data_IF_098317607612
#
_entry.id   IF_098317607612
#
_cell.length_a   1.000
_cell.length_b   1.000
_cell.length_c   1.000
_cell.angle_alpha   90.00
_cell.angle_beta   90.00
_cell.angle_gamma   90.00
#
_symmetry.space_group_name_H-M   'P 1'
#
loop_
_entity.id
_entity.type
_entity.pdbx_description
1 polymer ?
#
# COMPACT_ATOMS: atom_id res chain seq x y z
N UNK A 1 22.98 -0.12 11.20
CA UNK A 1 23.14 -1.48 11.23
C UNK A 1 22.15 -1.73 11.94
N UNK A 2 21.35 -2.48 10.75
CA UNK A 2 20.07 -3.19 10.87
C UNK A 2 19.88 -4.52 11.93
N UNK A 3 19.09 -4.26 12.89
CA UNK A 3 18.55 -5.72 13.84
C UNK A 3 19.19 -6.91 12.74
N UNK A 4 19.91 -8.00 14.01
CA UNK A 4 20.17 -8.81 12.92
C UNK A 4 18.62 -9.89 12.99
N UNK A 5 18.06 -9.53 11.54
CA UNK A 5 16.87 -9.90 11.04
C UNK A 5 16.70 -11.60 10.94
N UNK A 6 17.94 -12.45 11.23
CA UNK A 6 17.63 -14.13 11.50
C UNK A 6 17.78 -14.72 12.54
N UNK A 7 16.77 -15.43 13.43
CA UNK A 7 16.71 -15.76 15.09
C UNK A 7 17.16 -17.51 14.52
N UNK A 8 17.52 -18.03 15.45
CA UNK A 8 18.25 -19.07 15.08
C UNK A 8 17.71 -20.44 14.81
N UNK A 9 17.37 -20.28 13.58
CA UNK A 9 16.22 -21.49 12.57
C UNK A 9 17.04 -21.58 11.38
N UNK A 10 16.34 -23.05 10.93
CA UNK A 10 17.00 -23.95 9.75
C UNK A 10 18.06 -23.38 8.78
N UNK A 11 18.67 -24.41 8.04
CA UNK A 11 19.36 -23.42 7.23
C UNK A 11 19.10 -23.17 5.71
N UNK A 12 17.85 -23.43 6.01
CA UNK A 12 16.91 -22.67 5.12
C UNK A 12 16.22 -21.63 5.10
N UNK A 13 15.83 -21.20 6.01
CA UNK A 13 15.35 -20.14 6.62
C UNK A 13 16.19 -19.07 6.58
N UNK A 14 17.82 -19.75 6.94
CA UNK A 14 18.72 -18.62 6.21
C UNK A 14 18.93 -17.98 5.61
N UNK A 15 19.16 -18.49 4.29
CA UNK A 15 18.63 -18.44 2.84
C UNK A 15 17.68 -16.85 2.13
N UNK A 16 16.77 -16.95 2.59
CA UNK A 16 15.79 -15.73 2.31
C UNK A 16 15.73 -14.74 3.34
N UNK A 17 16.31 -15.06 4.24
CA UNK A 17 17.28 -13.90 5.53
C UNK A 17 18.21 -13.13 5.11
N UNK A 18 18.86 -13.58 4.47
CA UNK A 18 20.08 -13.46 3.92
C UNK A 18 20.17 -12.56 2.23
N UNK A 19 19.34 -13.04 1.44
CA UNK A 19 18.86 -12.49 0.34
C UNK A 19 17.87 -11.14 0.33
N UNK A 20 17.32 -10.97 1.53
CA UNK A 20 16.59 -10.12 2.05
C UNK A 20 17.29 -8.51 2.28
N UNK A 21 18.24 -9.35 3.45
CA UNK A 21 19.09 -8.71 3.88
C UNK A 21 20.57 -7.80 3.30
N UNK A 22 20.47 -8.48 1.73
CA UNK A 22 21.24 -8.11 1.01
C UNK A 22 20.59 -6.92 0.04
N UNK A 23 19.16 -7.50 -0.31
CA UNK A 23 18.62 -6.49 -0.86
C UNK A 23 18.16 -5.06 -0.38
N UNK A 24 18.33 -5.37 1.30
CA UNK A 24 18.05 -4.07 2.04
C UNK A 24 19.44 -3.39 2.12
N UNK A 25 20.48 -3.97 2.41
CA UNK A 25 21.38 -3.17 2.02
C UNK A 25 22.18 -2.69 1.03
N UNK A 26 21.93 -3.46 -0.08
CA UNK A 26 22.74 -3.10 -1.10
C UNK A 26 21.51 -1.97 -1.93
N UNK A 27 19.98 -2.08 -1.92
CA UNK A 27 19.15 -1.70 -2.49
C UNK A 27 19.13 -2.03 -4.12
N UNK A 28 19.00 -3.80 -4.32
CA UNK A 28 18.89 -4.34 -5.19
C UNK A 28 18.01 -5.22 -5.21
N UNK A 29 17.10 -5.76 -6.09
CA UNK A 29 15.58 -6.43 -5.55
C UNK A 29 16.17 -7.99 -6.83
N UNK A 30 16.19 -8.20 -6.16
CA UNK A 30 16.37 -9.75 -7.50
C UNK A 30 14.72 -10.03 -7.74
N UNK A 31 14.66 -10.15 -8.87
CA UNK A 31 13.17 -10.51 -9.62
C UNK A 31 13.13 -11.82 -8.89
N UNK A 32 13.68 -13.17 -8.68
CA UNK A 32 13.36 -13.76 -7.63
C UNK A 32 12.97 -13.23 -6.30
N UNK A 33 13.40 -12.73 -5.49
CA UNK A 33 13.11 -12.54 -4.26
C UNK A 33 11.86 -11.44 -4.10
N UNK A 34 11.77 -10.26 -5.62
CA UNK A 34 10.23 -10.08 -5.90
C UNK A 34 9.34 -10.92 -6.05
N UNK A 35 9.56 -11.71 -6.75
CA UNK A 35 8.46 -13.06 -6.78
C UNK A 35 7.90 -13.42 -5.38
N UNK A 36 9.06 -14.33 -4.61
CA UNK A 36 8.74 -14.73 -3.24
C UNK A 36 8.24 -13.68 -2.30
N UNK A 37 8.37 -12.01 -2.19
CA UNK A 37 7.74 -11.26 -1.23
C UNK A 37 6.51 -11.12 -1.68
N UNK A 38 6.42 -11.07 -3.48
CA UNK A 38 4.87 -10.15 -3.61
C UNK A 38 5.66 -8.79 -4.15
N UNK A 39 6.93 -8.24 -4.09
CA UNK A 39 7.25 -6.92 -4.26
C UNK A 39 6.71 -6.23 -5.77
N UNK A 40 6.86 -4.60 -5.81
CA UNK A 40 6.12 -4.30 -7.10
C UNK A 40 7.54 -4.44 -8.27
N UNK A 41 7.08 -4.33 -9.30
CA UNK A 41 8.45 -4.65 -10.46
C UNK A 41 8.67 -3.41 -10.39
N UNK A 42 8.88 -2.32 -10.14
CA UNK A 42 9.94 -1.32 -10.00
C UNK A 42 10.88 -1.52 -8.86
N UNK A 43 12.34 -1.62 -9.55
CA UNK A 43 13.06 -2.18 -8.27
C UNK A 43 13.44 -0.81 -7.46
N UNK A 44 12.83 0.43 -8.06
CA UNK A 44 13.66 1.23 -6.55
C UNK A 44 12.46 1.70 -5.65
N UNK A 45 11.07 1.06 -6.10
CA UNK A 45 10.01 1.28 -4.85
C UNK A 45 10.06 -0.23 -3.96
N UNK A 46 10.46 -1.48 -4.84
CA UNK A 46 10.31 -2.77 -4.21
C UNK A 46 11.76 -2.51 -3.35
N UNK A 47 12.53 -1.87 -2.86
CA UNK A 47 13.98 -1.61 -2.58
C UNK A 47 13.55 -1.05 -1.43
N UNK A 48 12.82 0.18 -1.81
CA UNK A 48 12.16 1.21 -0.89
C UNK A 48 11.18 1.01 0.33
N UNK A 49 10.53 -0.27 -0.37
CA UNK A 49 9.54 -0.95 0.39
C UNK A 49 10.07 -2.04 1.56
N UNK A 50 10.88 -3.24 0.87
CA UNK A 50 12.33 -3.91 1.70
C UNK A 50 12.60 -3.33 2.48
N UNK A 51 13.11 -1.76 3.01
CA UNK A 51 13.64 -0.85 3.71
C UNK A 51 12.95 -0.71 4.95
N UNK A 52 11.42 -0.61 4.50
CA UNK A 52 10.30 0.03 5.22
C UNK A 52 10.18 -0.72 5.81
N UNK A 53 9.85 -2.16 5.72
CA UNK A 53 9.27 -3.72 5.78
C UNK A 53 10.70 -4.12 7.27
N UNK A 54 11.54 -3.38 6.87
CA UNK A 54 12.87 -4.01 7.64
C UNK A 54 13.12 -3.07 8.82
N UNK A 55 12.42 -1.91 8.87
CA UNK A 55 11.98 -1.02 9.92
C UNK A 55 11.25 -1.05 11.04
N UNK A 56 10.13 -2.14 10.53
CA UNK A 56 8.76 -2.15 11.30
C UNK A 56 8.51 -3.84 11.53
N UNK A 57 8.95 -4.51 10.85
CA UNK A 57 9.27 -5.91 11.38
C UNK A 57 8.35 -6.58 10.49
N UNK A 58 7.53 -6.11 9.69
CA UNK A 58 6.99 -6.57 8.81
C UNK A 58 7.66 -8.02 7.86
N UNK A 59 8.91 -7.26 7.26
CA UNK A 59 9.75 -8.23 6.64
C UNK A 59 9.95 -9.86 7.11
N UNK A 60 9.59 -9.68 9.07
CA UNK A 60 10.21 -10.63 9.66
C UNK A 60 8.71 -11.69 9.20
N UNK A 61 7.69 -11.58 9.83
CA UNK A 61 6.64 -12.04 9.60
C UNK A 61 6.20 -12.87 7.90
N UNK A 62 7.06 -11.87 6.83
CA UNK A 62 6.78 -12.34 5.42
C UNK A 62 7.97 -13.37 5.27
N UNK A 63 8.99 -13.58 5.49
CA UNK A 63 9.70 -14.61 5.39
C UNK A 63 9.01 -15.62 6.50
N UNK A 64 8.79 -15.72 7.54
CA UNK A 64 8.19 -16.95 8.04
C UNK A 64 7.21 -17.23 7.53
N UNK A 65 6.28 -16.90 6.58
CA UNK A 65 5.06 -17.29 6.05
C UNK A 65 5.15 -18.03 4.38
N UNK A 66 6.95 -17.89 3.30
CA UNK A 66 7.34 -18.08 2.79
C UNK A 66 7.82 -19.42 2.97
N UNK A 67 8.72 -19.29 4.31
CA UNK A 67 9.33 -20.42 4.81
C UNK A 67 8.00 -22.26 4.91
N UNK A 68 6.86 -21.48 5.79
CA UNK A 68 6.35 -21.93 6.01
C UNK A 68 5.13 -22.66 4.71
N UNK A 69 5.80 -22.74 3.63
CA UNK A 69 4.83 -22.95 2.72
C UNK A 69 4.12 -22.10 1.76
N UNK A 70 3.73 -21.83 2.12
CA UNK A 70 2.05 -21.02 1.92
C UNK A 70 2.43 -19.51 0.66
N UNK A 71 2.83 -20.25 -0.29
CA UNK A 71 2.78 -19.86 -1.27
C UNK A 71 1.25 -19.15 -1.97
N UNK A 72 1.19 -18.07 -1.52
CA UNK A 72 -0.15 -17.31 -2.61
C UNK A 72 -0.14 -17.62 -4.15
N UNK A 73 -1.04 -18.37 -4.14
CA UNK A 73 -1.17 -19.18 -5.54
C UNK A 73 -1.75 -17.88 -6.51
N UNK A 74 -0.95 -17.62 -7.57
CA UNK A 74 -1.52 -17.37 -9.04
C UNK A 74 -1.55 -15.82 -8.97
N UNK A 75 -0.87 -14.69 -9.17
CA UNK A 75 -0.88 -13.80 -9.30
C UNK A 75 -1.27 -13.13 -10.87
N UNK A 76 -2.71 -13.28 -10.75
CA UNK A 76 -3.15 -12.57 -12.09
C UNK A 76 -2.76 -11.14 -12.03
N UNK A 77 -2.68 -10.78 -13.04
CA UNK A 77 -1.76 -9.79 -13.05
C UNK A 77 -2.57 -8.12 -12.83
N UNK A 78 -1.84 -7.32 -11.93
CA UNK A 78 -2.17 -5.98 -12.22
C UNK A 78 -1.30 -5.70 -10.68
N UNK A 79 -0.41 -4.58 -10.85
CA UNK A 79 0.27 -4.37 -9.74
C UNK A 79 -0.33 -3.39 -8.56
N UNK A 80 -1.05 -4.47 -7.80
CA UNK A 80 -1.68 -3.93 -6.65
C UNK A 80 -0.89 -4.19 -5.03
N UNK A 81 -0.81 -2.93 -4.17
CA UNK A 81 -0.39 -3.30 -2.96
C UNK A 81 -1.36 -4.11 -2.35
N UNK A 82 0.18 -4.85 -1.93
CA UNK A 82 -0.18 -6.41 -1.14
C UNK A 82 -0.93 -5.71 0.63
N UNK A 83 -1.97 -6.24 0.86
CA UNK A 83 -2.05 -6.40 2.04
C UNK A 83 -2.21 -8.21 2.55
N UNK A 84 -2.14 -7.80 4.06
CA UNK A 84 -2.32 -9.37 4.67
C UNK A 84 -3.29 -10.14 4.72
N UNK A 85 -3.05 -11.60 4.66
CA UNK A 85 -4.58 -12.22 4.48
C UNK A 85 -5.66 -12.01 5.37
N UNK A 86 -5.17 -11.92 6.62
CA UNK A 86 -6.40 -11.54 7.60
C UNK A 86 -7.33 -10.83 7.34
N UNK A 87 -6.91 -9.55 6.45
CA UNK A 87 -7.89 -8.53 6.70
C UNK A 87 -8.89 -8.39 5.34
N UNK A 88 -8.27 -9.39 4.37
CA UNK A 88 -9.30 -9.81 3.25
C UNK A 88 -9.83 -10.70 3.21
N UNK A 89 -9.95 -11.63 4.15
CA UNK A 89 -10.55 -12.76 4.50
C UNK A 89 -11.90 -11.77 5.45
N UNK A 90 -11.49 -10.75 6.51
CA UNK A 90 -12.51 -10.18 7.06
C UNK A 90 -13.48 -9.23 6.25
N UNK A 91 -13.13 -8.72 4.82
CA UNK A 91 -13.48 -8.15 4.07
C UNK A 91 -14.77 -8.97 3.37
N UNK A 92 -14.15 -9.99 2.74
CA UNK A 92 -14.82 -11.19 1.89
C UNK A 92 -16.23 -12.29 2.53
N UNK A 93 -16.41 -11.50 3.91
CA UNK A 93 -17.60 -12.50 4.99
C UNK A 93 -18.93 -11.47 4.15
N UNK A 94 -19.39 -12.11 2.98
CA UNK A 94 -20.53 -11.79 2.19
C UNK A 94 -21.70 -11.30 2.66
N UNK A 95 -21.89 -11.19 4.38
CA UNK A 95 -22.81 -11.21 5.46
C UNK A 95 -22.75 -9.77 5.86
N UNK A 96 -22.12 -8.96 5.44
CA UNK A 96 -21.87 -7.41 6.30
C UNK A 96 -22.36 -6.26 5.68
N UNK A 97 -24.01 -6.63 5.50
CA UNK A 97 -24.49 -5.64 4.59
C UNK A 97 -24.98 -4.14 5.63
N UNK A 98 -23.98 -3.34 5.83
CA UNK A 98 -24.08 -3.15 7.06
C UNK A 98 -23.24 -1.88 6.42
N UNK A 99 -23.71 -0.89 5.19
CA UNK A 99 -22.94 0.75 4.87
C UNK A 99 -21.79 0.97 6.29
N UNK A 100 -20.33 0.08 6.31
CA UNK A 100 -19.46 0.90 7.30
C UNK A 100 -19.98 2.17 7.11
N UNK A 101 -19.89 2.86 7.93
CA UNK A 101 -19.79 4.81 7.99
C UNK A 101 -18.69 5.17 8.54
N UNK A 102 -17.86 6.42 8.42
CA UNK A 102 -17.01 7.03 9.07
C UNK A 102 -17.64 9.00 9.20
N UNK A 103 -17.77 9.21 10.38
CA UNK A 103 -18.41 10.55 10.52
C UNK A 103 -19.68 10.86 10.12
N UNK A 104 -20.56 9.48 9.82
CA UNK A 104 -21.37 9.55 9.15
C UNK A 104 -21.83 9.88 7.99
N UNK A 105 -20.46 9.73 7.13
CA UNK A 105 -20.03 9.36 5.64
C UNK A 105 -19.91 7.96 4.87
N UNK A 106 -20.70 7.47 4.79
CA UNK A 106 -20.32 6.07 3.74
C UNK A 106 -18.86 5.93 3.35
N UNK A 107 -17.77 5.13 3.76
CA UNK A 107 -16.41 4.81 3.57
C UNK A 107 -16.12 3.67 2.63
N UNK A 108 -17.46 3.13 1.69
CA UNK A 108 -17.65 3.16 0.41
C UNK A 108 -16.72 3.51 -0.51
N UNK A 109 -16.18 2.92 -1.67
CA UNK A 109 -15.22 4.08 -2.63
C UNK A 109 -16.48 4.35 -4.11
N UNK A 110 -16.17 5.46 -4.07
CA UNK A 110 -17.49 6.01 -5.20
C UNK A 110 -16.08 5.94 -6.18
N UNK A 111 -16.11 4.69 -7.32
CA UNK A 111 -15.16 4.27 -8.76
C UNK A 111 -15.19 5.25 -9.33
N UNK A 112 -16.03 6.38 -9.56
CA UNK A 112 -15.99 7.15 -10.38
C UNK A 112 -14.99 8.35 -9.82
N UNK A 113 -15.07 8.94 -8.96
CA UNK A 113 -13.78 10.13 -8.08
C UNK A 113 -12.82 9.44 -7.88
N UNK A 114 -12.76 8.47 -7.60
CA UNK A 114 -11.28 6.70 -7.15
C UNK A 114 -10.20 7.08 -8.67
N UNK A 115 -11.24 6.81 -9.60
CA UNK A 115 -10.94 6.36 -10.99
C UNK A 115 -9.66 7.96 -11.53
N UNK A 116 -10.65 8.48 -11.07
CA UNK A 116 -10.08 9.99 -11.56
C UNK A 116 -8.45 10.00 -10.83
N UNK A 117 -8.01 9.56 -10.26
CA UNK A 117 -6.59 9.14 -10.06
C UNK A 117 -6.15 8.09 -10.21
N UNK A 118 -6.55 7.02 -10.99
CA UNK A 118 -6.07 5.62 -11.44
C UNK A 118 -5.22 5.93 -12.88
N UNK A 119 -4.41 5.71 -13.36
CA UNK A 119 -3.57 5.96 -14.47
C UNK A 119 -4.70 5.32 -15.65
N UNK A 120 -4.69 3.82 -15.10
CA UNK A 120 -5.24 2.88 -16.25
C UNK A 120 -6.66 2.75 -16.54
N UNK A 121 -7.50 4.03 -15.63
CA UNK A 121 -8.60 3.64 -15.73
C UNK A 121 -9.68 4.85 -16.14
N UNK A 122 -10.65 4.68 -16.76
CA UNK A 122 -11.31 5.02 -18.17
C UNK A 122 -11.97 6.40 -17.52
N UNK A 123 -11.81 6.81 -16.32
CA UNK A 123 -12.13 8.05 -15.95
C UNK A 123 -11.02 8.91 -15.56
N UNK A 124 -9.41 8.45 -15.46
CA UNK A 124 -8.43 9.46 -15.04
C UNK A 124 -8.28 10.87 -15.85
N UNK A 125 -7.60 11.83 -15.40
CA UNK A 125 -8.01 13.00 -15.83
C UNK A 125 -6.35 13.34 -15.46
N UNK A 126 -5.72 13.43 -16.57
CA UNK A 126 -4.29 13.81 -16.90
C UNK A 126 -4.15 15.22 -16.08
N UNK A 127 -2.93 15.20 -15.64
CA UNK A 127 -2.62 16.12 -14.29
C UNK A 127 -3.38 16.03 -13.09
N UNK A 128 -3.73 15.15 -13.06
CA UNK A 128 -4.02 14.83 -11.54
C UNK A 128 -3.09 14.07 -10.71
N UNK A 129 -3.04 13.76 -9.64
CA UNK A 129 -1.85 12.69 -8.82
C UNK A 129 -2.64 11.65 -8.59
N UNK A 130 -1.62 11.22 -8.76
CA UNK A 130 -1.73 9.47 -9.59
C UNK A 130 -1.45 8.53 -8.21
N UNK A 131 -2.35 7.66 -7.79
CA UNK A 131 -2.90 6.44 -6.82
C UNK A 131 -2.05 5.30 -7.92
N UNK A 132 -1.37 4.19 -6.98
CA UNK A 132 -0.87 3.21 -7.50
C UNK A 132 -1.63 2.17 -7.80
N UNK A 133 -2.45 2.08 -6.55
CA UNK A 133 -3.54 1.03 -6.90
C UNK A 133 -4.86 1.07 -7.40
N UNK A 134 -5.78 0.28 -6.93
CA UNK A 134 -7.28 0.38 -8.09
C UNK A 134 -8.11 0.00 -6.89
N UNK A 135 -9.61 0.72 -7.52
CA UNK A 135 -10.35 0.86 -6.62
C UNK A 135 -10.60 -0.06 -5.02
N UNK A 136 -10.81 -1.93 -5.35
CA UNK A 136 -10.35 -2.26 -4.13
C UNK A 136 -9.22 -1.71 -3.39
N UNK A 137 -8.32 -1.24 -4.01
CA UNK A 137 -6.95 -1.21 -2.89
C UNK A 137 -7.40 0.13 -1.97
N UNK A 138 -7.88 0.87 -2.61
CA UNK A 138 -8.53 1.85 -1.93
C UNK A 138 -9.62 1.84 -1.60
N UNK A 139 -10.08 1.13 -1.12
CA UNK A 139 -11.19 0.45 0.01
C UNK A 139 -10.68 0.38 0.96
N UNK A 140 -9.72 -1.09 0.78
CA UNK A 140 -8.71 -1.66 1.65
C UNK A 140 -8.36 -0.55 2.55
N UNK A 141 -7.70 0.86 1.91
CA UNK A 141 -6.63 1.78 2.70
C UNK A 141 -7.83 2.83 3.84
N UNK A 142 -9.07 3.16 3.14
CA UNK A 142 -10.03 3.61 3.68
C UNK A 142 -10.39 2.79 4.69
N UNK A 143 -10.47 1.71 4.61
CA UNK A 143 -11.34 1.08 5.77
C UNK A 143 -10.21 0.85 7.31
N UNK A 144 -8.53 0.48 6.44
CA UNK A 144 -7.71 0.94 7.64
C UNK A 144 -7.64 1.73 8.04
N UNK A 145 -7.33 2.88 7.50
CA UNK A 145 -6.70 4.48 7.88
C UNK A 145 -7.94 5.30 8.34
N UNK A 146 -9.49 5.07 8.31
CA UNK A 146 -10.37 5.83 8.67
C UNK A 146 -9.73 6.26 10.29
N UNK A 147 -9.83 7.51 10.30
CA UNK A 147 -9.55 8.40 11.53
C UNK A 147 -8.01 8.26 12.11
N UNK A 148 -7.27 7.78 11.57
CA UNK A 148 -5.56 7.98 11.71
C UNK A 148 -5.18 9.08 11.60
N UNK A 149 -5.75 9.99 10.35
CA UNK A 149 -5.15 10.88 10.08
C UNK A 149 -5.34 12.36 10.86
N UNK A 150 -4.99 13.45 10.48
CA UNK A 150 -5.45 14.37 10.43
C UNK A 150 -6.37 15.12 9.82
N UNK A 151 -7.66 15.04 10.39
CA UNK A 151 -8.58 16.37 10.15
C UNK A 151 -8.48 17.05 9.65
N UNK A 152 -8.90 17.63 8.28
CA UNK A 152 -8.93 18.68 7.22
C UNK A 152 -10.27 19.10 6.86
N UNK A 153 -10.37 20.24 7.42
CA UNK A 153 -12.36 20.07 7.73
C UNK A 153 -13.44 19.41 8.13
N UNK A 154 -14.43 19.35 7.85
CA UNK A 154 -15.22 18.21 8.08
C UNK A 154 -15.80 16.92 7.45
N UNK A 155 -14.90 17.08 6.27
CA UNK A 155 -15.31 15.33 5.89
C UNK A 155 -13.60 15.41 5.26
N UNK A 156 -12.77 15.34 5.62
CA UNK A 156 -11.44 14.90 5.19
C UNK A 156 -10.35 14.78 6.33
N UNK A 157 -9.43 13.80 5.80
CA UNK A 157 -8.45 14.04 6.86
C UNK A 157 -7.22 13.12 6.15
N UNK A 158 -6.26 13.66 6.35
CA UNK A 158 -4.90 14.05 5.49
C UNK A 158 -4.06 12.71 6.41
N UNK A 159 -3.75 11.23 6.07
CA UNK A 159 -3.01 9.99 6.27
C UNK A 159 -1.81 10.05 5.71
N UNK A 160 -0.94 9.54 6.44
CA UNK A 160 0.32 9.19 6.39
C UNK A 160 0.25 7.59 6.42
N UNK A 161 0.10 6.87 4.81
CA UNK A 161 0.18 5.21 4.80
C UNK A 161 0.83 4.91 5.37
N UNK A 162 2.47 5.35 5.55
CA UNK A 162 3.71 4.76 5.96
C UNK A 162 4.44 4.00 4.55
N UNK A 163 3.28 3.97 3.41
CA UNK A 163 4.41 3.32 2.37
C UNK A 163 3.70 3.91 0.74
N UNK A 164 4.56 4.22 0.00
CA UNK A 164 3.90 4.66 -1.28
C UNK A 164 2.83 4.55 -1.71
N UNK A 165 1.79 5.27 -1.78
CA UNK A 165 0.52 5.26 -2.45
C UNK A 165 0.03 5.70 -3.78
N UNK A 166 1.44 6.27 -3.72
CA UNK A 166 1.27 7.28 -5.44
C UNK A 166 1.96 8.16 -5.57
N UNK A 167 1.87 9.09 -6.40
CA UNK A 167 2.69 10.69 -6.99
C UNK A 167 1.72 11.59 -6.67
N UNK A 168 2.03 12.78 -6.24
CA UNK A 168 1.57 13.87 -5.84
C UNK A 168 1.90 14.76 -6.80
N UNK A 169 0.91 15.40 -7.89
CA UNK A 169 0.98 16.65 -9.02
C UNK A 169 1.29 17.43 -8.27
N UNK A 170 2.15 18.38 -8.34
CA UNK A 170 2.15 19.92 -7.76
C UNK A 170 0.97 20.85 -9.03
N UNK A 171 0.59 21.17 -8.59
CA UNK A 171 -1.00 22.00 -8.90
C UNK A 171 -0.26 23.57 -9.68
N UNK A 172 0.56 23.97 -9.62
CA UNK A 172 1.46 24.88 -10.12
C UNK A 172 2.33 24.62 -10.99
N UNK A 173 3.52 24.05 -10.37
CA UNK A 173 4.51 23.66 -11.29
C UNK A 173 4.51 22.53 -12.23
N UNK A 174 4.00 21.55 -12.18
CA UNK A 174 3.31 20.15 -12.65
C UNK A 174 4.49 19.57 -12.06
N UNK A 175 5.13 19.59 -11.10
CA UNK A 175 6.33 18.72 -10.42
C UNK A 175 5.44 17.18 -9.87
N UNK A 176 6.50 16.45 -10.33
CA UNK A 176 5.80 14.77 -9.67
C UNK A 176 6.65 14.21 -8.32
N UNK A 177 5.89 13.89 -7.57
CA UNK A 177 6.55 13.48 -6.42
C UNK A 177 5.89 12.34 -5.59
N UNK A 178 6.74 11.17 -5.61
CA UNK A 178 6.47 9.88 -4.92
C UNK A 178 5.88 10.09 -3.32
N UNK A 179 4.74 9.93 -2.84
CA UNK A 179 4.35 9.96 -1.45
C UNK A 179 3.62 8.88 -0.93
N UNK A 180 3.79 9.08 0.76
CA UNK A 180 3.22 7.73 1.33
C UNK A 180 1.73 8.78 2.11
N UNK A 181 1.51 9.99 1.53
CA UNK A 181 0.38 10.88 2.23
C UNK A 181 -0.69 10.87 0.76
N UNK A 182 -1.80 10.73 1.36
CA UNK A 182 -3.09 11.02 0.64
C UNK A 182 -3.79 11.32 1.82
N UNK A 183 -4.98 12.40 1.30
CA UNK A 183 -6.40 13.05 1.38
C UNK A 183 -7.55 12.18 1.60
N UNK A 184 -7.79 11.19 2.59
CA UNK A 184 -9.19 10.60 2.50
C UNK A 184 -10.49 11.56 2.13
N UNK A 185 -11.20 11.84 1.16
CA UNK A 185 -12.47 12.60 1.06
C UNK A 185 -13.52 11.71 1.42
N UNK A 186 -14.18 11.79 2.47
CA UNK A 186 -15.38 11.36 2.77
C UNK A 186 -16.52 12.23 1.93
N UNK A 187 -17.67 11.60 1.46
CA UNK A 187 -18.71 12.46 0.59
C UNK A 187 -20.48 11.33 1.31
N UNK A 188 -21.20 12.02 0.59
CA UNK A 188 -22.21 11.17 1.34
C UNK A 188 -22.59 10.21 0.00
N UNK A 189 -22.38 9.90 -1.01
CA UNK A 189 -22.34 8.89 -2.17
C UNK A 189 -20.31 7.90 -2.37
N UNK A 190 -20.01 8.40 -0.85
CA UNK A 190 -18.86 7.41 -0.68
C UNK A 190 -17.38 8.20 -0.49
N UNK A 191 -16.07 7.49 -0.56
CA UNK A 191 -15.05 7.84 -0.32
C UNK A 191 -14.05 8.06 -1.44
N UNK A 192 -12.92 8.55 -1.59
CA UNK A 192 -12.08 8.52 -2.43
C UNK A 192 -10.69 8.86 -1.96
N UNK A 193 -9.19 8.05 -2.07
CA UNK A 193 -7.58 8.84 -1.93
C UNK A 193 -7.12 9.65 -2.93
N UNK A 194 -7.28 10.71 -2.48
CA UNK A 194 -6.40 11.49 -3.33
C UNK A 194 -4.38 11.65 -3.11
N UNK A 195 -3.61 11.12 -3.51
CA UNK A 195 -2.29 11.32 -3.43
C UNK A 195 -1.70 12.69 -2.79
N UNK A 196 -1.25 12.81 -1.71
CA UNK A 196 -1.08 14.66 -1.84
C UNK A 196 0.52 14.77 -1.36
N UNK A 197 0.56 16.35 -1.42
CA UNK A 197 2.08 16.51 -0.98
C UNK A 197 2.81 16.28 0.49
N UNK A 198 3.73 15.01 -0.25
CA UNK A 198 4.65 15.01 1.20
C UNK A 198 4.72 15.83 2.51
N UNK A 199 4.67 15.16 3.42
CA UNK A 199 5.61 16.57 4.48
C UNK A 199 6.97 16.34 4.30
N UNK A 200 7.53 17.66 4.18
CA UNK A 200 8.73 18.11 4.34
C UNK A 200 9.51 17.71 5.60
N UNK A 201 9.97 16.34 6.29
CA UNK A 201 10.66 16.41 7.77
C UNK A 201 11.88 16.86 7.80
#
# INVERSE_FOLDING_TARGET
MLPFLCGKNAPQEQALCREVQEAVESGRVTAELREKLGLPGNERVAAGLLRTWAQDGTIARLIEDVQAGQVRGEMERGGGITFDNDFDNDIISEDKNELETFDDYPIKVHEGKQGKHIAEHNNYQKGRSIFYGNNRDAEKLIIRFKGTGEKIGSNKERVDFGYPIGQYVNPITGEIIETTIGIIHYSKTGAHIVPAKPDTK
#
